data_IF_872246447500
#
_entry.id   IF_872246447500
#
_cell.length_a   1.000
_cell.length_b   1.000
_cell.length_c   1.000
_cell.angle_alpha   90.00
_cell.angle_beta   90.00
_cell.angle_gamma   90.00
#
_symmetry.space_group_name_H-M   'P 1'
#
loop_
_entity.id
_entity.type
_entity.pdbx_description
1 polymer ?
#
# COMPACT_ATOMS: atom_id res chain seq x y z
N UNK A 1 18.74 -2.71 3.15
CA UNK A 1 17.80 -2.42 1.56
C UNK A 1 17.21 -1.69 1.73
N UNK A 2 17.13 -0.41 1.75
CA UNK A 2 15.64 0.61 1.86
C UNK A 2 15.07 0.34 0.57
N UNK A 3 13.56 0.68 1.27
CA UNK A 3 12.61 0.83 -0.07
C UNK A 3 11.76 1.64 0.15
N UNK A 4 10.84 1.89 -1.37
CA UNK A 4 9.71 3.07 -0.46
C UNK A 4 8.67 2.77 -1.08
N UNK A 5 7.69 3.20 -0.62
CA UNK A 5 5.90 2.94 -0.92
C UNK A 5 5.20 4.40 -1.15
N UNK A 6 5.09 4.21 -2.75
CA UNK A 6 3.95 5.53 -3.28
C UNK A 6 2.92 5.74 -2.15
N UNK A 7 2.56 6.83 -1.95
CA UNK A 7 1.27 6.94 -1.04
C UNK A 7 0.22 7.10 -2.02
N UNK A 8 -0.61 6.16 -1.67
CA UNK A 8 -1.89 5.84 -2.36
C UNK A 8 -2.84 7.54 -2.42
N UNK A 9 -2.75 7.86 -3.85
CA UNK A 9 -3.94 8.72 -4.05
C UNK A 9 -5.23 8.73 -3.36
N UNK A 10 -5.96 7.75 -2.99
CA UNK A 10 -7.12 7.25 -2.83
C UNK A 10 -6.98 7.63 -0.87
N UNK A 11 -8.20 8.64 -0.64
CA UNK A 11 -8.06 8.97 0.76
C UNK A 11 -8.82 7.81 1.89
N UNK A 12 -9.21 6.77 0.87
CA UNK A 12 -9.89 5.74 1.85
C UNK A 12 -8.90 4.81 2.00
N UNK A 13 -7.95 5.00 1.38
CA UNK A 13 -6.29 3.80 2.03
C UNK A 13 -5.43 4.48 2.47
N UNK A 14 -5.19 4.03 3.57
CA UNK A 14 -3.48 4.18 4.24
C UNK A 14 -3.24 3.24 4.04
N UNK A 15 -1.64 3.38 4.61
CA UNK A 15 -0.88 2.01 5.09
C UNK A 15 0.31 2.95 5.60
N UNK A 16 0.56 1.63 6.91
CA UNK A 16 1.49 2.12 8.21
C UNK A 16 2.64 3.08 7.95
N UNK A 17 3.14 2.75 6.89
CA UNK A 17 4.62 3.14 6.14
C UNK A 17 5.09 3.70 5.14
N UNK A 18 5.58 4.85 4.60
CA UNK A 18 5.35 4.60 3.13
C UNK A 18 7.40 4.67 2.66
N UNK A 19 8.15 3.76 3.87
CA UNK A 19 9.72 3.79 3.53
C UNK A 19 10.46 2.94 4.87
N UNK A 20 11.16 2.51 4.56
CA UNK A 20 11.91 1.32 5.37
C UNK A 20 12.94 1.38 5.41
N UNK A 21 13.61 0.26 5.84
CA UNK A 21 14.93 -0.69 5.49
C UNK A 21 15.29 -1.44 6.04
N UNK A 22 15.38 -2.71 5.60
CA UNK A 22 15.23 -4.23 5.88
C UNK A 22 17.24 -4.77 5.87
N UNK A 23 17.43 -5.04 7.09
CA UNK A 23 19.07 -6.02 6.93
C UNK A 23 18.61 -7.25 6.09
N UNK A 24 19.30 -7.95 5.71
CA UNK A 24 19.61 -9.13 4.83
C UNK A 24 18.28 -10.34 5.50
N UNK A 25 17.85 -11.11 4.76
CA UNK A 25 16.78 -11.63 5.59
C UNK A 25 15.35 -11.50 7.02
N UNK A 26 15.78 -10.03 6.85
CA UNK A 26 14.60 -9.73 8.12
C UNK A 26 13.20 -9.32 6.95
N UNK A 27 12.05 -9.60 7.64
CA UNK A 27 10.71 -9.57 7.24
C UNK A 27 10.18 -8.54 8.01
N UNK A 28 9.50 -7.38 7.22
CA UNK A 28 8.76 -6.22 7.91
C UNK A 28 7.05 -6.35 7.70
N UNK A 29 6.20 -6.13 8.56
CA UNK A 29 4.77 -6.20 7.93
C UNK A 29 4.67 -5.00 7.91
N UNK A 30 3.29 -4.90 6.92
CA UNK A 30 2.84 -3.38 6.60
C UNK A 30 1.47 -3.59 6.54
N UNK A 31 1.06 -2.80 7.46
CA UNK A 31 -0.59 -2.57 7.24
C UNK A 31 -1.45 -1.95 6.50
N UNK A 32 -1.77 -1.90 5.20
CA UNK A 32 -3.17 -1.25 4.63
C UNK A 32 -4.40 -1.61 5.39
N UNK A 33 -4.78 -0.09 5.69
CA UNK A 33 -5.78 0.03 6.40
C UNK A 33 -6.78 1.16 5.34
N UNK A 34 -8.26 0.44 5.66
CA UNK A 34 -9.37 1.05 4.53
C UNK A 34 -10.44 1.86 5.32
N UNK A 35 -10.49 3.11 4.94
CA UNK A 35 -12.03 3.52 5.63
C UNK A 35 -12.88 4.33 4.31
N UNK A 36 -14.41 3.57 4.59
CA UNK A 36 -15.38 3.35 3.23
C UNK A 36 -16.45 4.18 4.28
N UNK A 37 -16.03 5.05 5.41
CA UNK A 37 -17.45 5.60 5.55
C UNK A 37 -17.94 6.94 4.94
N UNK A 38 -16.96 7.35 4.39
CA UNK A 38 -17.82 8.92 3.07
C UNK A 38 -17.99 7.60 1.49
N UNK A 39 -17.81 6.85 1.42
CA UNK A 39 -18.01 5.83 0.11
C UNK A 39 -19.48 6.15 -0.39
N UNK A 40 -19.54 6.08 -1.67
CA UNK A 40 -20.66 5.49 -2.06
C UNK A 40 -20.75 4.13 -2.41
N UNK A 41 -21.98 3.17 -2.75
CA UNK A 41 -21.96 1.99 -2.81
C UNK A 41 -21.27 2.21 -4.11
N UNK A 42 -20.44 0.86 -4.26
CA UNK A 42 -19.83 0.93 -5.71
C UNK A 42 -18.26 0.07 -5.20
N UNK A 43 -17.73 -0.22 -6.22
CA UNK A 43 -16.08 -0.90 -6.38
C UNK A 43 -15.49 0.07 -6.83
N UNK A 44 -14.52 0.55 -6.03
CA UNK A 44 -12.83 1.22 -5.71
C UNK A 44 -11.64 0.12 -5.86
N UNK A 45 -10.54 0.99 -6.80
CA UNK A 45 -9.83 0.11 -6.85
C UNK A 45 -8.26 1.14 -6.30
N UNK A 46 -7.33 0.57 -5.88
CA UNK A 46 -6.32 1.40 -5.83
C UNK A 46 -4.85 0.49 -6.05
N UNK A 47 -3.94 1.22 -6.35
CA UNK A 47 -2.28 0.65 -6.93
C UNK A 47 -1.51 1.04 -5.66
N UNK A 48 -0.98 0.56 -5.13
CA UNK A 48 0.12 0.67 -4.16
C UNK A 48 1.58 0.04 -5.05
N UNK A 49 2.69 1.19 -5.28
CA UNK A 49 4.47 0.34 -5.58
C UNK A 49 4.81 0.90 -5.00
N UNK A 50 5.11 -0.89 -4.27
CA UNK A 50 6.50 -0.81 -3.43
C UNK A 50 7.89 -0.81 -4.27
N UNK A 51 8.74 0.01 -4.02
CA UNK A 51 10.12 0.07 -5.01
C UNK A 51 11.55 -0.22 -4.15
N UNK A 52 12.05 -1.07 -4.12
CA UNK A 52 13.27 -1.60 -3.70
C UNK A 52 14.38 -1.13 -3.98
N UNK A 53 15.58 -0.62 -3.18
CA UNK A 53 16.66 0.18 -3.54
C UNK A 53 17.03 -0.38 -4.96
N UNK A 54 17.79 -2.21 -4.26
CA UNK A 54 17.50 -3.05 -5.92
C UNK A 54 16.61 -3.75 -6.12
N UNK A 55 16.71 -4.61 -7.37
CA UNK A 55 15.50 -5.37 -7.57
C UNK A 55 14.18 -4.94 -8.69
N UNK A 56 13.48 -5.76 -8.32
CA UNK A 56 11.92 -5.53 -9.28
C UNK A 56 10.73 -4.87 -8.45
N UNK A 57 10.44 -3.79 -8.24
CA UNK A 57 9.41 -3.18 -8.23
C UNK A 57 7.81 -3.77 -7.66
N UNK A 58 7.56 -3.89 -6.62
CA UNK A 58 6.34 -4.80 -6.26
C UNK A 58 5.10 -4.00 -6.56
N UNK A 59 3.56 -4.13 -6.81
CA UNK A 59 2.24 -3.27 -7.02
C UNK A 59 1.51 -4.33 -6.64
N UNK A 60 1.04 -3.77 -5.36
CA UNK A 60 0.04 -4.49 -5.01
C UNK A 60 -1.70 -4.22 -5.17
N UNK A 61 -2.20 -4.44 -5.74
CA UNK A 61 -3.91 -3.90 -6.25
C UNK A 61 -4.89 -4.08 -4.97
N UNK A 62 -5.41 -3.16 -4.31
CA UNK A 62 -6.48 -3.22 -3.49
C UNK A 62 -7.68 -3.16 -4.29
N UNK A 63 -8.62 -4.01 -4.05
CA UNK A 63 -9.74 -3.50 -4.39
C UNK A 63 -11.14 -3.59 -3.38
N UNK A 64 -11.55 -2.70 -3.08
CA UNK A 64 -12.50 -2.23 -2.13
C UNK A 64 -14.09 -2.22 -2.75
N UNK A 65 -15.40 -3.21 -2.18
CA UNK A 65 -16.57 -2.86 -2.14
C UNK A 65 -17.25 -2.36 -1.43
N UNK A 66 -17.75 -1.64 -1.86
CA UNK A 66 -18.85 -0.65 -0.58
C UNK A 66 -20.25 -1.39 -1.24
N UNK A 67 -21.28 -1.95 0.08
CA UNK A 67 -22.56 -2.15 -0.16
C UNK A 67 -23.38 -1.45 0.22
#
# INVERSE_FOLDING_TARGET
MAWAIDKPPQTWLHVSVLAGNNAPSQTLSITFSVDGTDLTSGTYYANVKITPARGTPATITVKLIVV
#
